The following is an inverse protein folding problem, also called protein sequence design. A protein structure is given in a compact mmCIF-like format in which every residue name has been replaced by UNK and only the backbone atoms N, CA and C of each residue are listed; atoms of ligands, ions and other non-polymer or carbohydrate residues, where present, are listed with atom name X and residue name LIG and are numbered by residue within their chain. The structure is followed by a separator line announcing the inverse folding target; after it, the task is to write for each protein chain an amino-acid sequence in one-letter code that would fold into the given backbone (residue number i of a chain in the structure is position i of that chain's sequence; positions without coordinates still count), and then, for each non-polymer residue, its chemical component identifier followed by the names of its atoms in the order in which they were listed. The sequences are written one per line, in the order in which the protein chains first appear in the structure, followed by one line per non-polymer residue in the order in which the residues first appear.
data_IF_720309867924
#
_entry.id   IF_720309867924
#
_cell.length_a   1.000
_cell.length_b   1.000
_cell.length_c   1.000
_cell.angle_alpha   90.00
_cell.angle_beta   90.00
_cell.angle_gamma   90.00
#
_symmetry.space_group_name_H-M   'P 1'
#
loop_
_entity.id
_entity.type
_entity.pdbx_description
1 polymer ?
#
# COMPACT_ATOMS: atom_id res chain seq x y z
N UNK A 1 -17.51 -25.25 -25.40
CA UNK A 1 -16.08 -25.40 -24.90
C UNK A 1 -15.12 -24.09 -25.42
N UNK A 2 -15.61 -23.66 -26.58
CA UNK A 2 -14.83 -22.59 -27.58
C UNK A 2 -15.59 -21.12 -26.96
N UNK A 3 -16.51 -21.10 -26.48
CA UNK A 3 -17.23 -19.75 -26.15
C UNK A 3 -16.29 -18.78 -24.78
N UNK A 4 -15.72 -19.85 -24.06
CA UNK A 4 -15.11 -19.27 -22.80
C UNK A 4 -14.03 -18.78 -23.73
N UNK A 5 -13.08 -19.36 -24.27
CA UNK A 5 -11.49 -19.34 -24.74
C UNK A 5 -11.73 -17.87 -25.69
N UNK A 6 -12.69 -17.53 -26.36
CA UNK A 6 -12.97 -16.68 -27.13
C UNK A 6 -13.14 -15.08 -26.05
N UNK A 7 -14.11 -15.75 -25.29
CA UNK A 7 -14.37 -14.39 -24.50
C UNK A 7 -13.19 -13.80 -23.87
N UNK A 8 -11.76 -14.53 -23.30
CA UNK A 8 -10.93 -14.12 -23.00
C UNK A 8 -10.04 -13.65 -23.43
N UNK A 9 -9.97 -14.33 -25.02
CA UNK A 9 -8.89 -13.66 -25.88
C UNK A 9 -9.99 -12.19 -26.39
N UNK A 10 -11.33 -11.73 -26.40
CA UNK A 10 -11.75 -10.63 -26.65
C UNK A 10 -11.45 -9.37 -25.19
N UNK A 11 -11.88 -10.37 -24.51
CA UNK A 11 -11.95 -9.29 -23.19
C UNK A 11 -9.97 -9.11 -23.16
N UNK A 12 -8.86 -9.67 -23.61
CA UNK A 12 -7.33 -9.73 -23.15
C UNK A 12 -7.36 -8.34 -24.41
N UNK A 13 -7.75 -8.20 -26.65
CA UNK A 13 -7.69 -7.40 -26.77
C UNK A 13 -8.30 -6.13 -26.32
N UNK A 14 -9.62 -6.05 -25.59
CA UNK A 14 -9.70 -4.57 -25.16
C UNK A 14 -9.58 -4.15 -24.46
N UNK A 15 -9.03 -5.16 -22.99
CA UNK A 15 -8.23 -4.56 -22.16
C UNK A 15 -6.54 -3.90 -22.54
N UNK A 16 -6.12 -4.30 -23.49
CA UNK A 16 -4.88 -4.18 -24.41
C UNK A 16 -4.67 -2.83 -24.89
N UNK A 17 -6.30 -2.73 -25.78
CA UNK A 17 -5.79 -1.89 -27.39
C UNK A 17 -6.98 -0.64 -26.95
N UNK A 18 -7.91 -0.63 -25.86
CA UNK A 18 -9.16 0.52 -25.98
C UNK A 18 -8.63 1.20 -23.93
N UNK A 19 -7.60 0.99 -23.45
CA UNK A 19 -7.63 1.17 -22.33
C UNK A 19 -5.61 1.67 -22.31
N UNK A 20 -5.76 3.32 -21.44
CA UNK A 20 -4.87 3.81 -21.90
C UNK A 20 -4.16 3.20 -20.50
N UNK A 21 -3.34 1.96 -20.57
CA UNK A 21 -2.46 1.49 -19.57
C UNK A 21 -0.91 2.48 -19.69
N UNK A 22 -1.00 3.33 -18.33
CA UNK A 22 0.60 4.35 -18.51
C UNK A 22 1.21 2.83 -18.59
N UNK A 23 2.71 3.49 -19.41
CA UNK A 23 3.90 2.62 -19.43
C UNK A 23 4.54 2.16 -17.86
N UNK A 24 4.98 1.13 -18.20
CA UNK A 24 5.53 0.42 -16.64
C UNK A 24 6.44 1.27 -15.96
N UNK A 25 7.06 2.00 -16.67
CA UNK A 25 8.05 2.70 -16.13
C UNK A 25 7.02 4.64 -15.27
N UNK A 26 5.97 4.75 -15.61
CA UNK A 26 5.07 5.73 -15.01
C UNK A 26 4.52 4.43 -13.88
N UNK A 27 4.13 3.75 -13.77
CA UNK A 27 3.44 2.46 -12.83
C UNK A 27 4.49 2.72 -11.75
N UNK A 28 5.62 2.14 -12.17
CA UNK A 28 6.77 2.32 -10.65
C UNK A 28 7.32 3.07 -10.51
N UNK A 29 7.30 4.77 -10.85
CA UNK A 29 7.31 6.13 -10.63
C UNK A 29 6.09 6.57 -9.51
N UNK A 30 4.86 6.02 -9.79
CA UNK A 30 3.76 6.22 -9.02
C UNK A 30 3.63 4.89 -7.83
N UNK A 31 4.14 4.52 -7.49
CA UNK A 31 4.73 3.42 -6.84
C UNK A 31 5.80 3.32 -6.24
N UNK A 32 7.18 4.03 -6.45
CA UNK A 32 8.06 4.58 -5.52
C UNK A 32 7.64 5.89 -4.80
N UNK A 33 6.46 6.23 -4.97
CA UNK A 33 6.49 7.99 -4.30
C UNK A 33 5.30 7.09 -2.92
N UNK A 34 4.53 5.96 -3.52
CA UNK A 34 3.65 5.85 -2.26
C UNK A 34 4.16 4.92 -1.55
N UNK A 35 5.69 4.22 -1.81
CA UNK A 35 6.40 3.66 -0.56
C UNK A 35 6.98 4.28 -0.23
N UNK A 36 7.51 5.39 -0.63
CA UNK A 36 8.35 6.57 0.45
C UNK A 36 7.12 7.19 0.98
N UNK A 37 6.21 7.76 0.61
CA UNK A 37 5.15 7.79 1.88
C UNK A 37 4.87 6.83 2.93
N UNK A 38 4.55 5.35 2.46
CA UNK A 38 4.27 4.45 3.64
C UNK A 38 5.33 4.38 4.60
N UNK A 39 6.75 4.37 3.90
CA UNK A 39 8.04 4.49 5.54
C UNK A 39 8.01 5.28 6.15
N UNK A 40 7.67 6.67 5.95
CA UNK A 40 8.13 8.01 6.32
C UNK A 40 6.53 8.07 7.82
N UNK A 41 5.07 7.47 7.19
CA UNK A 41 4.21 7.21 7.81
C UNK A 41 4.62 5.80 9.08
N UNK A 42 5.02 5.10 9.03
CA UNK A 42 5.61 4.15 9.90
C UNK A 42 5.94 4.48 10.44
N UNK A 43 7.60 4.84 10.22
CA UNK A 43 8.38 5.74 11.47
C UNK A 43 7.30 6.74 12.70
N UNK A 44 6.43 7.41 11.38
CA UNK A 44 6.19 8.16 12.66
C UNK A 44 5.05 7.26 13.98
N UNK A 45 4.33 6.24 12.86
CA UNK A 45 3.34 5.65 13.97
C UNK A 45 4.74 4.71 15.10
N UNK A 46 5.50 4.37 14.47
CA UNK A 46 6.76 3.64 15.55
C UNK A 46 6.91 4.25 16.79
N UNK A 47 7.04 6.11 16.32
CA UNK A 47 7.99 6.89 17.24
C UNK A 47 6.05 7.35 18.47
N UNK A 48 5.31 7.21 18.13
CA UNK A 48 3.85 7.15 18.63
C UNK A 48 3.69 5.99 19.79
N UNK A 49 4.08 4.89 18.94
CA UNK A 49 3.97 3.97 19.86
C UNK A 49 4.77 3.72 20.74
N UNK A 50 6.18 4.22 20.89
CA UNK A 50 7.12 4.16 21.98
C UNK A 50 6.90 5.51 22.86
N UNK A 51 6.62 6.73 22.46
CA UNK A 51 5.95 7.69 23.35
C UNK A 51 4.85 7.04 24.24
N UNK A 52 3.66 6.59 23.47
CA UNK A 52 2.97 5.71 24.45
C UNK A 52 3.15 4.76 25.42
N UNK A 53 4.14 4.01 24.82
CA UNK A 53 4.62 3.48 25.94
C UNK A 53 5.24 4.14 26.67
N UNK A 54 6.35 5.06 26.97
CA UNK A 54 6.75 5.26 28.35
C UNK A 54 5.85 6.16 28.57
N UNK A 55 5.05 6.91 28.22
CA UNK A 55 3.50 7.24 28.98
C UNK A 55 2.83 6.52 30.02
N UNK A 56 2.48 4.99 29.26
CA UNK A 56 1.79 4.09 29.93
C UNK A 56 2.87 3.63 30.87
N UNK A 57 4.36 3.23 30.83
CA UNK A 57 5.18 2.50 31.99
C UNK A 57 4.89 3.41 33.08
N UNK A 58 4.99 4.63 32.88
CA UNK A 58 5.41 5.98 33.60
C UNK A 58 3.87 6.37 34.49
N UNK A 59 3.06 6.07 34.05
CA UNK A 59 1.72 5.99 34.96
C UNK A 59 1.24 5.06 35.45
N UNK A 60 1.15 3.80 34.66
CA UNK A 60 1.32 2.21 35.04
C UNK A 60 2.44 2.07 37.12
N UNK A 61 4.01 2.70 36.64
CA UNK A 61 4.79 2.66 37.96
C UNK A 61 4.24 3.75 38.82
N UNK A 62 3.59 4.54 38.81
CA UNK A 62 2.62 5.31 39.69
C UNK A 62 1.91 5.12 40.67
N UNK A 63 0.80 3.58 40.14
CA UNK A 63 -0.20 3.62 40.28
C UNK A 63 -0.26 2.11 40.67
N UNK A 64 0.68 1.13 40.34
CA UNK A 64 1.01 -0.20 40.31
C UNK A 64 2.79 0.26 41.55
N UNK A 65 2.48 0.61 42.36
CA UNK A 65 3.21 0.91 43.49
C UNK A 65 2.60 0.29 44.99
#
# INVERSE_FOLDING_TARGET
MNKVRNYFRESYNELVHKVTWPTWSELQSSTVVVLSATIVITLMVWCMDQASNLVLNQYYSMFVK
#
